data_IF_607854447880
#
_entry.id   IF_607854447880
#
_cell.length_a   1.000
_cell.length_b   1.000
_cell.length_c   1.000
_cell.angle_alpha   90.00
_cell.angle_beta   90.00
_cell.angle_gamma   90.00
#
_symmetry.space_group_name_H-M   'P 1'
#
loop_
_entity.id
_entity.type
_entity.pdbx_description
1 polymer ?
#
# COMPACT_ATOMS: atom_id res chain seq x y z
N UNK A 1 -76.63 22.29 13.59
CA UNK A 1 -75.24 21.77 13.69
C UNK A 1 -74.46 23.24 13.19
N UNK A 2 -73.64 23.73 14.47
CA UNK A 2 -73.04 24.94 14.32
C UNK A 2 -71.65 24.92 13.25
N UNK A 3 -71.83 25.26 11.95
CA UNK A 3 -70.62 25.65 11.08
C UNK A 3 -69.55 26.33 11.55
N UNK A 4 -70.03 27.08 12.33
CA UNK A 4 -69.17 28.22 13.08
C UNK A 4 -68.11 27.25 14.23
N UNK A 5 -68.27 26.22 14.52
CA UNK A 5 -67.19 25.71 15.50
C UNK A 5 -66.61 24.51 14.98
N UNK A 6 -66.72 24.01 13.42
CA UNK A 6 -66.17 23.05 12.76
C UNK A 6 -64.94 23.96 11.71
N UNK A 7 -65.56 25.49 11.56
CA UNK A 7 -64.45 25.99 11.32
C UNK A 7 -63.38 26.62 12.07
N UNK A 8 -63.81 26.74 12.69
CA UNK A 8 -62.23 27.32 13.76
C UNK A 8 -61.66 26.37 14.46
N UNK A 9 -62.02 24.82 14.53
CA UNK A 9 -61.06 23.49 14.97
C UNK A 9 -60.12 23.50 13.66
N UNK A 10 -61.03 23.53 12.33
CA UNK A 10 -59.80 23.14 11.04
C UNK A 10 -58.79 24.60 10.74
N UNK A 11 -59.30 25.44 11.42
CA UNK A 11 -57.97 26.91 11.44
C UNK A 11 -57.07 26.74 12.31
N UNK A 12 -57.58 26.09 13.70
CA UNK A 12 -56.44 25.96 14.49
C UNK A 12 -55.30 24.52 14.10
N UNK A 13 -55.71 24.08 13.67
CA UNK A 13 -55.43 22.79 12.97
C UNK A 13 -54.59 22.95 11.94
N UNK A 14 -55.16 23.55 11.11
CA UNK A 14 -53.96 24.25 10.12
C UNK A 14 -52.67 25.09 10.58
N UNK A 15 -53.23 25.79 11.94
CA UNK A 15 -52.00 26.66 12.06
C UNK A 15 -50.82 25.79 12.87
N UNK A 16 -51.12 24.86 13.67
CA UNK A 16 -50.69 24.17 14.01
C UNK A 16 -49.65 23.33 13.45
N UNK A 17 -50.26 23.05 12.10
CA UNK A 17 -49.58 22.01 11.01
C UNK A 17 -48.39 23.27 10.73
N UNK A 18 -48.60 24.24 9.99
CA UNK A 18 -47.45 25.54 9.96
C UNK A 18 -46.76 25.50 10.35
N UNK A 19 -46.98 25.61 11.98
CA UNK A 19 -46.03 26.05 12.90
C UNK A 19 -45.00 24.64 13.22
N UNK A 20 -45.21 23.52 13.10
CA UNK A 20 -44.66 22.47 13.15
C UNK A 20 -43.76 22.37 11.58
N UNK A 21 -44.05 22.35 10.10
CA UNK A 21 -43.56 22.46 9.34
C UNK A 21 -42.58 24.04 9.18
N UNK A 22 -42.24 24.77 9.52
CA UNK A 22 -42.09 25.63 9.79
C UNK A 22 -40.38 25.25 10.67
N UNK A 23 -40.83 24.50 12.20
CA UNK A 23 -39.71 23.48 12.78
C UNK A 23 -39.58 22.41 11.87
N UNK A 24 -39.71 22.27 11.20
CA UNK A 24 -39.14 20.52 10.40
C UNK A 24 -38.07 21.32 9.56
N UNK A 25 -38.70 22.70 8.70
CA UNK A 25 -37.61 23.06 7.48
C UNK A 25 -36.50 24.21 8.60
N UNK A 26 -36.62 24.60 9.64
CA UNK A 26 -35.93 25.13 10.32
C UNK A 26 -34.23 24.11 10.89
N UNK A 27 -35.21 22.96 10.88
CA UNK A 27 -33.93 21.67 12.26
C UNK A 27 -33.55 21.15 10.45
N UNK A 28 -34.25 21.25 9.63
CA UNK A 28 -33.62 20.66 8.35
C UNK A 28 -32.10 21.54 7.65
N UNK A 29 -32.18 23.29 7.76
CA UNK A 29 -31.10 24.24 7.31
C UNK A 29 -30.23 23.93 8.34
N UNK A 30 -30.32 23.69 9.67
CA UNK A 30 -29.78 23.36 10.94
C UNK A 30 -28.79 22.71 10.28
N UNK A 31 -29.61 21.34 10.34
CA UNK A 31 -28.83 19.71 10.03
C UNK A 31 -27.65 20.24 8.76
N UNK A 32 -28.11 20.38 7.53
CA UNK A 32 -27.39 20.77 6.38
C UNK A 32 -26.20 21.56 6.74
N UNK A 33 -26.42 22.66 7.29
CA UNK A 33 -25.73 23.83 7.63
C UNK A 33 -24.33 23.04 8.51
N UNK A 34 -24.77 22.53 9.45
CA UNK A 34 -23.87 21.51 10.41
C UNK A 34 -22.76 20.59 9.73
N UNK A 35 -23.45 20.40 8.65
CA UNK A 35 -22.14 19.62 7.82
C UNK A 35 -21.14 20.45 7.46
N UNK A 36 -20.00 20.88 7.80
CA UNK A 36 -18.83 21.52 7.18
C UNK A 36 -18.26 20.53 5.80
N UNK A 37 -18.74 21.67 4.92
CA UNK A 37 -17.49 20.02 3.73
C UNK A 37 -16.05 20.35 4.65
N UNK A 38 -15.99 18.94 4.68
CA UNK A 38 -14.71 18.37 5.25
C UNK A 38 -13.80 18.60 3.64
N UNK A 39 -13.08 19.33 4.43
CA UNK A 39 -12.16 20.19 2.93
C UNK A 39 -11.57 18.50 2.36
N UNK A 40 -12.02 18.22 0.85
CA UNK A 40 -11.09 17.72 -0.06
C UNK A 40 -9.96 18.18 0.08
N UNK A 41 -9.25 18.15 0.89
CA UNK A 41 -7.79 17.30 1.05
C UNK A 41 -7.68 16.73 -0.52
N UNK A 42 -7.44 17.14 -1.61
CA UNK A 42 -6.74 16.89 -2.69
C UNK A 42 -5.70 15.78 -2.26
N UNK A 43 -6.39 14.18 -2.38
CA UNK A 43 -5.50 13.27 -2.15
C UNK A 43 -4.31 13.74 -2.30
N UNK A 44 -3.00 13.70 -1.76
CA UNK A 44 -1.61 13.57 -2.35
C UNK A 44 -1.98 12.28 -3.01
N UNK A 45 -1.96 12.90 -4.59
CA UNK A 45 -1.79 11.53 -5.42
C UNK A 45 -0.92 10.93 -5.21
N UNK A 46 -0.64 9.60 -4.98
CA UNK A 46 0.34 9.02 -4.17
C UNK A 46 1.30 8.75 -5.43
N UNK A 47 2.51 9.55 -5.35
CA UNK A 47 3.52 9.42 -5.58
C UNK A 47 3.97 8.30 -6.76
N UNK A 48 3.97 8.17 -8.06
CA UNK A 48 4.74 6.68 -8.52
C UNK A 48 6.01 7.26 -7.65
N UNK A 49 6.49 5.23 -7.72
CA UNK A 49 7.49 5.35 -7.35
C UNK A 49 8.57 5.88 -8.46
N UNK A 50 9.90 6.35 -7.91
CA UNK A 50 10.46 6.86 -9.28
C UNK A 50 11.37 5.99 -10.02
N UNK A 51 11.74 4.87 -9.27
CA UNK A 51 12.66 3.46 -9.41
C UNK A 51 11.52 2.64 -10.00
N UNK A 52 10.35 2.49 -10.07
CA UNK A 52 9.28 1.72 -10.48
C UNK A 52 9.30 1.82 -12.32
N UNK A 53 9.97 1.05 -12.81
CA UNK A 53 9.66 1.15 -14.51
C UNK A 53 8.45 0.10 -15.14
N UNK A 54 8.54 0.03 -16.34
CA UNK A 54 7.50 -0.88 -17.05
C UNK A 54 7.94 -1.87 -16.99
N UNK A 55 6.94 -3.18 -16.24
CA UNK A 55 8.12 -4.72 -16.37
C UNK A 55 8.69 -5.15 -18.01
N UNK A 56 9.57 -5.24 -18.00
CA UNK A 56 10.28 -5.98 -19.35
C UNK A 56 10.45 -7.32 -18.80
N UNK A 57 9.52 -8.25 -19.87
CA UNK A 57 9.50 -9.48 -19.62
C UNK A 57 10.85 -10.29 -19.96
N UNK A 58 12.20 -9.81 -20.43
CA UNK A 58 13.27 -10.71 -20.42
C UNK A 58 13.82 -10.36 -19.06
N UNK A 59 14.08 -8.64 -18.84
CA UNK A 59 14.51 -9.36 -17.21
C UNK A 59 13.64 -9.45 -16.18
N UNK A 60 12.17 -9.56 -16.47
CA UNK A 60 11.16 -10.59 -15.54
C UNK A 60 11.52 -12.41 -15.59
N UNK A 61 12.51 -12.84 -16.68
CA UNK A 61 13.18 -14.21 -17.15
C UNK A 61 14.19 -14.20 -16.03
N UNK A 62 14.72 -13.47 -15.75
CA UNK A 62 16.04 -13.35 -15.32
C UNK A 62 15.77 -13.10 -13.88
N UNK A 63 14.82 -12.50 -13.51
CA UNK A 63 14.41 -13.14 -11.81
C UNK A 63 13.53 -14.20 -11.73
N UNK A 64 12.69 -14.72 -12.66
CA UNK A 64 12.78 -16.02 -12.71
C UNK A 64 13.44 -17.01 -12.12
N UNK A 65 14.86 -17.02 -12.10
CA UNK A 65 15.74 -17.66 -11.25
C UNK A 65 16.16 -17.25 -10.00
N UNK A 66 15.41 -16.38 -9.17
CA UNK A 66 15.30 -16.17 -7.83
C UNK A 66 14.02 -17.20 -7.51
N UNK A 67 14.35 -17.31 -6.45
CA UNK A 67 13.12 -18.51 -5.39
C UNK A 67 12.02 -17.50 -5.35
N UNK A 68 11.16 -16.97 -6.18
CA UNK A 68 10.00 -16.62 -6.41
C UNK A 68 8.88 -17.39 -6.30
N UNK A 69 7.62 -16.86 -5.23
CA UNK A 69 6.35 -17.64 -5.06
C UNK A 69 5.52 -16.61 -5.27
N UNK A 70 4.43 -17.11 -5.74
CA UNK A 70 3.18 -16.27 -6.17
C UNK A 70 1.93 -16.82 -5.16
N UNK A 71 1.52 -15.55 -4.74
CA UNK A 71 0.69 -15.78 -3.47
C UNK A 71 -0.53 -15.05 -3.31
N UNK A 72 -1.84 -15.68 -3.72
CA UNK A 72 -2.90 -15.26 -3.80
C UNK A 72 -3.52 -14.29 -2.37
N UNK A 73 -3.87 -13.30 -1.95
CA UNK A 73 -4.58 -13.32 -1.03
C UNK A 73 -5.57 -12.03 -1.35
N UNK A 74 -7.17 -12.41 -1.01
CA UNK A 74 -8.20 -11.80 -2.00
C UNK A 74 -8.29 -11.50 -3.37
N UNK A 75 -7.95 -10.76 -3.85
CA UNK A 75 -7.91 -10.36 -5.48
C UNK A 75 -6.42 -9.60 -5.58
N UNK A 76 -5.70 -9.73 -5.03
CA UNK A 76 -4.31 -9.40 -5.28
C UNK A 76 -3.41 -10.47 -5.60
N UNK A 77 -2.31 -10.30 -6.03
CA UNK A 77 -1.54 -11.32 -6.83
C UNK A 77 -0.42 -10.75 -6.07
N UNK A 78 0.56 -11.36 -4.87
CA UNK A 78 1.74 -11.27 -4.96
C UNK A 78 3.04 -12.05 -5.51
N UNK A 79 3.47 -11.48 -5.47
CA UNK A 79 5.32 -11.82 -6.11
C UNK A 79 6.27 -11.98 -5.30
N UNK A 80 6.21 -12.88 -4.35
CA UNK A 80 7.27 -13.03 -2.91
C UNK A 80 8.82 -13.73 -3.21
N UNK A 81 9.43 -12.91 -2.85
CA UNK A 81 10.95 -13.89 -3.29
C UNK A 81 11.35 -14.27 -1.56
N UNK A 82 12.26 -15.37 -1.87
CA UNK A 82 12.97 -16.21 -0.25
C UNK A 82 14.40 -15.61 -0.30
N UNK A 83 15.13 -14.72 -1.34
CA UNK A 83 16.49 -14.60 -1.54
C UNK A 83 16.94 -13.58 -2.37
N UNK A 84 17.97 -12.67 -1.74
CA UNK A 84 18.17 -11.51 -2.34
C UNK A 84 19.34 -11.26 -2.25
N UNK A 85 20.16 -10.86 -3.44
CA UNK A 85 21.82 -10.44 -3.15
C UNK A 85 22.50 -9.13 -3.56
N UNK A 86 22.81 -8.39 -2.71
CA UNK A 86 22.85 -7.49 -2.40
C UNK A 86 24.94 -7.09 -2.65
N UNK A 87 25.26 -5.69 -3.07
CA UNK A 87 26.34 -5.18 -2.94
C UNK A 87 26.95 -4.86 -1.93
N UNK A 88 28.02 -4.90 -1.24
CA UNK A 88 28.27 -4.55 0.13
C UNK A 88 28.77 -3.03 0.17
N UNK A 89 29.60 -2.21 -1.05
CA UNK A 89 30.04 -1.56 -1.29
C UNK A 89 29.22 -0.24 -1.75
N UNK A 90 28.08 -0.49 -1.68
CA UNK A 90 26.86 0.83 -2.48
C UNK A 90 25.52 0.35 -1.86
N UNK A 91 25.16 1.53 -1.36
CA UNK A 91 23.60 1.49 -1.16
C UNK A 91 22.34 1.49 -2.36
N UNK A 92 22.83 1.54 -3.10
CA UNK A 92 22.13 1.41 -4.63
C UNK A 92 21.37 -0.10 -4.47
N UNK A 93 21.12 -0.93 -4.23
CA UNK A 93 20.66 -1.68 -4.90
C UNK A 93 19.54 -2.74 -5.35
N UNK A 94 19.24 -3.65 -6.15
CA UNK A 94 18.63 -4.44 -7.36
C UNK A 94 17.75 -4.75 -6.20
N UNK A 95 16.69 -4.68 -6.22
CA UNK A 95 15.53 -5.32 -5.10
C UNK A 95 14.63 -5.42 -6.23
N UNK A 96 14.60 -6.83 -6.67
CA UNK A 96 13.22 -7.22 -6.81
C UNK A 96 11.70 -7.32 -6.37
N UNK A 97 10.91 -6.39 -6.52
CA UNK A 97 9.67 -6.46 -6.59
C UNK A 97 8.95 -5.68 -7.66
N UNK A 98 7.38 -6.33 -7.87
CA UNK A 98 6.87 -6.19 -8.90
C UNK A 98 5.17 -6.04 -8.80
N UNK A 99 4.81 -5.21 -9.38
CA UNK A 99 3.07 -5.72 -8.56
C UNK A 99 2.53 -5.91 -10.02
N UNK A 100 1.87 -7.27 -10.25
CA UNK A 100 1.52 -7.92 -11.00
C UNK A 100 0.85 -6.86 -11.91
N UNK A 101 0.83 -7.57 -13.34
CA UNK A 101 -0.12 -6.40 -14.36
C UNK A 101 -1.87 -7.04 -14.13
N UNK A 102 -2.21 -7.96 -13.55
CA UNK A 102 -3.45 -8.50 -13.26
C UNK A 102 -4.15 -8.10 -12.27
N UNK A 103 -3.31 -6.76 -11.32
CA UNK A 103 -3.89 -6.40 -10.01
C UNK A 103 -4.07 -5.25 -10.71
N UNK A 104 -5.29 -4.99 -9.96
CA UNK A 104 -6.51 -3.55 -10.21
C UNK A 104 -5.81 -2.37 -8.89
N UNK A 105 -4.75 -3.09 -8.19
CA UNK A 105 -4.71 -2.19 -6.96
C UNK A 105 -2.72 -1.60 -7.38
N UNK A 106 -2.55 -0.54 -6.62
CA UNK A 106 -1.09 -0.30 -6.65
C UNK A 106 -0.35 -0.71 -5.52
N UNK A 107 0.68 -1.12 -5.30
CA UNK A 107 1.77 -1.88 -4.07
C UNK A 107 2.36 -0.89 -3.84
N UNK A 108 2.70 -0.71 -2.07
CA UNK A 108 3.98 -0.47 -1.30
C UNK A 108 4.98 -1.61 -1.05
N UNK A 109 6.29 -1.36 -1.19
CA UNK A 109 6.91 -2.73 -0.69
C UNK A 109 7.89 -1.98 0.49
N UNK A 110 8.01 -2.47 1.58
CA UNK A 110 8.85 -2.12 2.95
C UNK A 110 9.56 -3.13 3.42
N UNK A 111 11.07 -2.95 3.16
CA UNK A 111 12.07 -4.08 3.35
C UNK A 111 12.79 -3.56 4.79
N UNK A 112 12.90 -4.57 5.69
CA UNK A 112 13.23 -4.76 7.17
C UNK A 112 14.33 -5.54 7.19
N UNK A 113 15.65 -5.07 8.02
CA UNK A 113 16.33 -6.02 8.48
C UNK A 113 15.17 -6.34 9.66
N UNK A 114 15.67 -7.98 9.81
CA UNK A 114 14.59 -8.50 10.95
C UNK A 114 13.58 -9.74 10.60
N UNK A 115 13.45 -10.67 11.43
CA UNK A 115 12.85 -12.07 11.18
C UNK A 115 11.01 -11.24 11.17
N UNK A 116 10.25 -11.96 10.57
CA UNK A 116 8.79 -11.51 10.40
C UNK A 116 8.05 -11.42 11.60
N UNK A 117 8.87 -12.18 12.89
CA UNK A 117 7.88 -12.07 13.86
C UNK A 117 8.24 -10.62 14.70
N UNK A 118 9.37 -10.21 14.68
CA UNK A 118 9.89 -9.11 14.99
C UNK A 118 8.95 -8.28 14.72
N UNK A 119 8.72 -8.19 13.16
CA UNK A 119 7.96 -6.88 12.42
C UNK A 119 7.06 -6.96 12.89
N UNK A 120 6.11 -8.11 12.79
CA UNK A 120 4.76 -8.03 12.99
C UNK A 120 4.68 -7.26 14.58
N UNK A 121 5.40 -8.48 15.33
CA UNK A 121 5.11 -7.39 16.91
C UNK A 121 5.51 -5.96 17.05
N UNK A 122 6.52 -5.29 15.69
CA UNK A 122 7.07 -3.68 16.08
C UNK A 122 8.20 -3.85 17.16
N UNK A 123 8.72 -4.47 17.17
CA UNK A 123 9.82 -5.59 17.75
C UNK A 123 11.21 -3.92 17.69
N UNK A 124 11.27 -3.34 18.49
CA UNK A 124 12.86 -2.09 18.39
C UNK A 124 14.32 -2.59 17.52
N UNK A 125 14.13 -3.56 17.76
CA UNK A 125 15.36 -4.52 16.95
C UNK A 125 14.83 -4.62 15.24
N UNK A 126 13.81 -4.19 14.54
CA UNK A 126 13.77 -3.96 13.39
C UNK A 126 14.10 -2.72 12.49
N UNK A 127 14.71 -2.98 11.46
CA UNK A 127 15.35 -1.55 10.96
C UNK A 127 14.95 -1.34 9.77
N UNK A 128 14.26 -0.16 9.19
CA UNK A 128 13.97 -0.18 7.90
C UNK A 128 15.47 0.15 7.20
N UNK A 129 15.16 -0.70 5.79
CA UNK A 129 15.75 -0.46 4.83
C UNK A 129 15.60 0.30 3.88
N UNK A 130 14.56 0.06 3.47
CA UNK A 130 13.45 0.76 2.12
C UNK A 130 12.21 0.55 2.32
N UNK A 131 11.57 1.82 1.86
CA UNK A 131 10.40 1.52 1.79
C UNK A 131 9.95 2.37 0.33
N UNK A 132 9.11 1.86 -0.91
CA UNK A 132 8.78 2.29 -1.62
C UNK A 132 7.76 3.58 -1.27
N UNK A 133 7.88 4.52 -2.80
CA UNK A 133 6.15 4.95 -3.12
C UNK A 133 5.31 3.96 -3.54
N UNK A 134 4.34 4.16 -4.82
CA UNK A 134 3.54 3.20 -5.19
C UNK A 134 3.90 2.55 -6.34
N UNK A 135 4.00 1.52 -6.32
CA UNK A 135 4.57 0.69 -7.35
C UNK A 135 3.10 0.24 -8.49
N UNK A 136 2.75 0.60 -9.59
CA UNK A 136 1.18 0.30 -10.29
C UNK A 136 1.44 -0.60 -10.95
N UNK A 137 0.29 -1.54 -11.15
CA UNK A 137 0.54 -2.42 -11.85
C UNK A 137 1.20 -2.75 -13.05
N UNK A 138 1.71 -4.06 -13.35
CA UNK A 138 2.45 -3.93 -14.74
C UNK A 138 4.16 -3.24 -14.45
N UNK A 139 4.30 -2.72 -13.33
CA UNK A 139 5.70 -1.91 -12.77
C UNK A 139 6.38 -3.09 -11.90
N UNK A 140 7.78 -2.50 -12.12
CA UNK A 140 8.91 -2.92 -11.08
C UNK A 140 9.38 -2.13 -10.40
N UNK A 141 10.65 -2.42 -9.82
CA UNK A 141 11.32 -1.82 -9.50
C UNK A 141 12.50 -2.59 -9.60
N UNK A 142 13.62 -1.61 -9.95
CA UNK A 142 14.98 -1.93 -10.99
C UNK A 142 15.75 -1.85 -9.36
N UNK A 143 16.60 -0.51 -9.36
CA UNK A 143 17.85 -0.26 -8.51
C UNK A 143 17.06 1.02 -7.68
N UNK A 144 17.22 0.22 -6.15
CA UNK A 144 16.50 1.27 -5.63
C UNK A 144 17.68 1.82 -3.98
N UNK A 145 17.77 3.16 -3.79
CA UNK A 145 18.80 3.46 -2.50
C UNK A 145 18.03 2.77 -1.11
N UNK A 146 18.73 2.22 -0.40
CA UNK A 146 18.78 1.57 0.44
C UNK A 146 18.87 3.15 1.33
N UNK A 147 18.02 3.00 2.42
CA UNK A 147 18.39 4.02 3.86
C UNK A 147 19.94 4.18 4.14
N UNK A 148 20.87 2.83 4.34
CA UNK A 148 21.77 2.40 4.46
C UNK A 148 22.63 1.52 3.81
N UNK A 149 24.01 1.67 3.63
CA UNK A 149 24.99 -0.05 2.90
C UNK A 149 24.72 -1.41 3.96
N UNK A 150 24.90 -2.04 3.90
CA UNK A 150 25.31 -3.28 4.31
C UNK A 150 26.55 -3.81 3.95
N UNK A 151 27.04 -4.24 5.19
CA UNK A 151 28.72 -5.00 5.34
C UNK A 151 28.20 -6.69 4.82
N UNK A 152 29.28 -6.91 4.05
CA UNK A 152 29.11 -8.10 3.77
C UNK A 152 28.92 -9.04 4.62
N UNK A 153 28.25 -10.37 4.68
CA UNK A 153 27.20 -11.24 5.15
C UNK A 153 25.69 -11.72 4.81
N UNK A 154 25.15 -12.65 5.64
CA UNK A 154 23.91 -13.01 5.70
C UNK A 154 22.91 -12.24 7.05
N UNK A 155 21.72 -11.61 6.55
CA UNK A 155 21.06 -11.15 7.41
C UNK A 155 19.75 -11.55 7.01
N UNK A 156 19.04 -11.77 8.20
CA UNK A 156 17.39 -12.02 8.05
C UNK A 156 16.47 -10.60 8.26
N UNK A 157 15.68 -11.06 7.07
CA UNK A 157 15.07 -9.44 6.40
C UNK A 157 13.65 -10.00 6.30
N UNK A 158 12.42 -8.81 5.96
CA UNK A 158 11.35 -9.20 6.05
C UNK A 158 11.05 -8.24 4.97
N UNK A 159 10.05 -8.31 3.73
CA UNK A 159 9.39 -7.73 3.24
C UNK A 159 8.08 -7.83 3.08
N UNK A 160 7.56 -6.24 3.30
CA UNK A 160 5.99 -6.39 3.30
C UNK A 160 5.18 -5.65 2.02
N UNK A 161 4.58 -6.64 1.50
CA UNK A 161 3.79 -6.24 0.37
C UNK A 161 2.34 -5.97 0.57
N UNK A 162 2.03 -4.24 0.84
CA UNK A 162 1.06 -3.77 0.85
C UNK A 162 0.01 -2.78 -0.47
N UNK A 163 -0.67 -3.96 -0.55
CA UNK A 163 -2.02 -3.25 -1.93
C UNK A 163 -2.53 -2.44 -1.02
N UNK A 164 -2.05 -1.37 -2.10
CA UNK A 164 -2.83 0.30 -1.91
C UNK A 164 -3.51 0.49 -3.13
N UNK A 165 -4.93 1.66 -2.80
CA UNK A 165 -5.68 1.79 -4.00
C UNK A 165 -5.31 3.22 -3.87
N UNK A 166 -5.85 4.00 -5.14
CA UNK A 166 -5.16 5.63 -5.62
C UNK A 166 -5.90 6.46 -4.60
N UNK A 167 -6.52 6.11 -3.42
CA UNK A 167 -7.24 7.05 -2.04
C UNK A 167 -6.11 6.41 -1.18
N UNK A 168 -5.27 5.55 -1.09
CA UNK A 168 -4.13 5.30 -0.16
C UNK A 168 -5.11 4.12 0.82
N UNK A 169 -6.06 3.87 0.46
CA UNK A 169 -7.05 2.78 1.04
C UNK A 169 -6.10 1.08 1.28
N UNK A 170 -5.44 0.83 2.70
CA UNK A 170 -5.17 -0.36 2.59
C UNK A 170 -5.85 -2.13 2.81
N UNK A 171 -5.43 -2.72 1.52
CA UNK A 171 -6.40 -3.85 1.53
C UNK A 171 -5.63 -5.26 1.76
N UNK A 172 -4.69 -5.03 3.16
CA UNK A 172 -4.07 -6.15 3.99
C UNK A 172 -2.53 -6.31 3.18
N UNK A 173 -1.71 -6.57 3.98
CA UNK A 173 -0.26 -6.60 3.92
C UNK A 173 -0.22 -8.49 3.80
N UNK A 174 1.01 -8.80 3.18
CA UNK A 174 1.53 -10.04 2.75
C UNK A 174 2.56 -9.35 3.57
N UNK A 175 3.33 -10.25 4.72
CA UNK A 175 4.14 -10.69 5.03
C UNK A 175 5.36 -11.56 5.18
N UNK A 176 6.62 -11.30 4.37
CA UNK A 176 7.46 -12.66 3.66
C UNK A 176 8.44 -12.54 4.49
N UNK A 177 9.42 -13.70 5.16
CA UNK A 177 10.49 -13.95 5.36
C UNK A 177 11.44 -14.06 4.12
N UNK A 178 12.71 -13.13 4.05
CA UNK A 178 13.55 -13.32 2.86
C UNK A 178 14.84 -13.28 3.75
N UNK A 179 16.08 -13.63 3.16
CA UNK A 179 17.17 -13.92 3.29
C UNK A 179 17.84 -13.14 2.68
N UNK A 180 18.89 -11.74 3.21
CA UNK A 180 19.51 -11.43 1.82
C UNK A 180 21.29 -11.49 2.56
N UNK A 181 21.60 -11.46 1.27
CA UNK A 181 23.17 -12.25 0.96
C UNK A 181 24.22 -11.41 0.48
N UNK A 182 24.67 -10.14 1.35
CA UNK A 182 25.97 -9.44 0.72
C UNK A 182 26.89 -9.51 0.69
N UNK A 183 27.70 -9.44 -0.98
CA UNK A 183 28.98 -9.64 -0.84
C UNK A 183 29.68 -8.39 -1.42
N UNK A 184 31.02 -8.50 -2.12
CA UNK A 184 31.39 -7.03 -2.70
C UNK A 184 31.21 -7.20 -3.68
N UNK A 185 30.87 -8.19 -4.93
CA UNK A 185 30.43 -8.55 -6.00
C UNK A 185 29.94 -9.45 -6.05
N UNK A 186 28.48 -9.99 -6.91
CA UNK A 186 28.25 -11.15 -7.40
C UNK A 186 28.15 -11.28 -8.77
N UNK A 187 28.30 -12.92 -8.96
CA UNK A 187 28.65 -13.29 -10.18
C UNK A 187 27.41 -14.82 -10.33
N UNK A 188 26.70 -14.37 -11.68
CA UNK A 188 26.07 -15.50 -11.89
C UNK A 188 26.58 -17.15 -12.71
N UNK A 189 26.38 -18.31 -12.14
CA UNK A 189 27.12 -19.61 -12.31
C UNK A 189 26.71 -20.14 -13.62
N UNK A 190 27.18 -20.46 -14.04
CA UNK A 190 26.11 -21.66 -15.18
C UNK A 190 25.28 -22.52 -14.93
N UNK A 191 24.90 -22.62 -13.55
CA UNK A 191 23.44 -23.21 -13.23
C UNK A 191 23.01 -22.45 -12.77
N UNK A 192 22.57 -21.42 -13.05
CA UNK A 192 21.68 -20.32 -12.59
C UNK A 192 21.63 -19.69 -11.02
N UNK A 193 22.55 -20.12 -10.21
CA UNK A 193 23.01 -19.85 -9.21
C UNK A 193 23.77 -18.41 -8.68
N UNK A 194 23.41 -17.50 -7.99
CA UNK A 194 24.57 -16.67 -7.29
C UNK A 194 25.60 -17.20 -6.45
N UNK A 195 27.24 -16.59 -6.79
CA UNK A 195 28.06 -16.82 -6.08
C UNK A 195 28.51 -15.34 -6.08
N UNK A 196 29.41 -15.08 -4.82
CA UNK A 196 30.32 -14.33 -4.42
C UNK A 196 31.51 -14.26 -5.30
N UNK A 197 31.92 -12.78 -5.59
CA UNK A 197 33.23 -12.72 -6.74
C UNK A 197 34.80 -12.78 -5.51
N UNK A 198 34.97 -13.64 -5.42
CA UNK A 198 36.50 -13.33 -4.74
C UNK A 198 37.73 -12.91 -5.14
#
# INVERSE_FOLDING_TARGET
MNFTVILQQHKRKLIILVVALLFLVVAIIVFLSGQKPIPSTTVKAFLEDPNAVEIDAVFLKEFQNYDCKTVEQGYFIHNCFSQLYFKSDTTAQELAVWNDPANDKGLIATLYLGNAEAVENADESIELLYKSSVIKPGRMLTIVDMVRGLKAGDYDATIIYTPVDDFGNIYGSLITPVKLHVAKDWTRKSDGKWAPVE
#
